data_IF_845931522036
#
_entry.id   IF_845931522036
#
_cell.length_a   1.000
_cell.length_b   1.000
_cell.length_c   1.000
_cell.angle_alpha   90.00
_cell.angle_beta   90.00
_cell.angle_gamma   90.00
#
_symmetry.space_group_name_H-M   'P 1'
#
loop_
_entity.id
_entity.type
_entity.pdbx_description
1 polymer ?
#
# COMPACT_ATOMS: atom_id res chain seq x y z
N UNK A 1 10.66 7.34 -4.55
CA UNK A 1 10.32 7.50 -3.64
C UNK A 1 8.99 8.04 -3.04
N UNK A 2 8.33 7.13 -2.33
CA UNK A 2 6.46 7.88 -1.88
C UNK A 2 6.91 8.92 -1.00
N UNK A 3 6.22 9.50 -0.77
CA UNK A 3 5.62 10.49 0.50
C UNK A 3 5.12 9.84 1.41
N UNK A 4 5.32 11.09 2.53
CA UNK A 4 4.25 10.48 3.83
C UNK A 4 3.05 10.08 3.71
N UNK A 5 2.30 10.34 2.66
CA UNK A 5 0.89 10.15 2.06
C UNK A 5 0.75 8.76 1.11
N UNK A 6 1.78 8.41 0.81
CA UNK A 6 2.03 6.97 -0.32
C UNK A 6 1.85 7.61 -1.63
N UNK A 7 2.17 8.64 -2.28
CA UNK A 7 2.08 9.37 -3.26
C UNK A 7 3.00 9.17 -4.28
N UNK A 8 2.64 8.47 -5.59
CA UNK A 8 3.46 7.63 -6.20
C UNK A 8 4.33 8.46 -6.85
N UNK A 9 5.52 8.27 -7.23
CA UNK A 9 6.57 9.44 -7.95
C UNK A 9 6.21 9.34 -9.83
N UNK A 10 5.90 10.46 -10.30
CA UNK A 10 5.97 10.47 -11.58
C UNK A 10 6.01 9.35 -12.47
N UNK A 11 7.33 8.77 -12.04
CA UNK A 11 8.16 7.79 -12.71
C UNK A 11 7.51 6.52 -12.77
N UNK A 12 6.60 6.12 -11.56
CA UNK A 12 5.75 5.23 -11.28
C UNK A 12 4.39 5.24 -12.05
N UNK A 13 4.03 6.13 -12.90
CA UNK A 13 2.19 6.82 -12.20
C UNK A 13 1.88 5.86 -13.36
N UNK A 14 2.28 5.13 -14.02
CA UNK A 14 1.17 4.11 -15.03
C UNK A 14 0.83 2.69 -14.22
N UNK A 15 2.34 2.44 -13.85
CA UNK A 15 2.03 1.30 -12.83
C UNK A 15 0.99 1.54 -11.82
N UNK A 16 0.74 2.65 -11.09
CA UNK A 16 -0.29 2.98 -10.53
C UNK A 16 -1.60 2.87 -10.82
N UNK A 17 -1.57 3.35 -11.82
CA UNK A 17 -3.08 3.74 -12.75
C UNK A 17 -3.50 2.67 -12.98
N UNK A 18 -2.52 1.31 -13.80
CA UNK A 18 -2.99 -0.29 -14.24
C UNK A 18 -3.73 -0.77 -12.35
N UNK A 19 -3.00 -0.41 -11.64
CA UNK A 19 -3.59 -1.14 -10.40
C UNK A 19 -4.87 -0.27 -9.67
N UNK A 20 -5.47 0.36 -9.83
CA UNK A 20 -6.10 1.37 -9.42
C UNK A 20 -7.30 1.30 -10.47
N UNK A 21 -7.11 0.93 -11.72
CA UNK A 21 -8.13 0.90 -12.59
C UNK A 21 -8.65 -1.07 -12.44
N UNK A 22 -7.78 -1.72 -11.90
CA UNK A 22 -8.30 -3.24 -11.49
C UNK A 22 -8.91 -2.95 -10.26
N UNK A 23 -8.45 -2.23 -9.64
CA UNK A 23 -9.00 -2.50 -8.02
C UNK A 23 -10.55 -2.06 -8.77
N UNK A 24 -10.54 -0.71 -9.32
CA UNK A 24 -12.15 -0.08 -9.43
C UNK A 24 -12.73 -0.93 -9.62
N UNK A 25 -12.21 -1.83 -10.54
CA UNK A 25 -13.39 -2.97 -11.56
C UNK A 25 -13.66 -4.28 -10.80
N UNK A 26 -12.63 -4.28 -9.67
CA UNK A 26 -13.80 -5.07 -7.74
C UNK A 26 -12.23 -6.43 -8.27
N UNK A 27 -10.72 -6.30 -8.52
CA UNK A 27 -10.22 -6.95 -8.42
C UNK A 27 -9.63 -6.35 -7.15
N UNK A 28 -9.48 -7.74 -6.18
CA UNK A 28 -8.40 -7.55 -5.09
C UNK A 28 -7.29 -6.94 -4.98
N UNK A 29 -6.91 -5.96 -4.28
CA UNK A 29 -5.76 -5.62 -3.78
C UNK A 29 -5.14 -6.73 -2.97
N UNK A 30 -3.99 -7.49 -3.48
CA UNK A 30 -2.85 -8.72 -3.00
C UNK A 30 -2.58 -8.27 -1.36
N UNK A 31 -2.22 -8.32 -0.08
CA UNK A 31 -1.80 -8.10 0.66
C UNK A 31 -0.59 -7.47 0.96
N UNK A 32 -0.28 -6.28 1.51
CA UNK A 32 0.75 -5.50 1.47
C UNK A 32 1.81 -6.19 2.76
N UNK A 33 3.04 -5.94 2.64
CA UNK A 33 3.93 -6.59 3.43
C UNK A 33 4.57 -5.48 4.58
N UNK A 34 4.81 -5.89 5.95
CA UNK A 34 4.71 -4.71 7.08
C UNK A 34 5.69 -5.51 8.16
N UNK A 35 6.53 -4.54 8.54
CA UNK A 35 7.22 -4.56 9.72
C UNK A 35 6.11 -4.35 10.59
N UNK A 36 6.24 -4.65 12.18
CA UNK A 36 5.28 -4.31 13.18
C UNK A 36 6.57 -3.47 14.07
N UNK A 37 6.61 -2.90 14.68
CA UNK A 37 7.53 -2.49 15.92
C UNK A 37 6.62 -2.08 16.89
N UNK A 38 6.11 -2.51 18.32
CA UNK A 38 5.92 -2.08 19.24
C UNK A 38 4.18 -1.93 18.47
N UNK A 39 3.58 -0.73 18.55
CA UNK A 39 2.53 -0.52 18.04
C UNK A 39 2.60 0.11 16.73
N UNK A 40 3.35 0.47 16.23
CA UNK A 40 3.73 0.51 14.50
C UNK A 40 3.63 0.24 14.20
N UNK A 41 3.48 0.02 12.64
CA UNK A 41 3.34 -0.19 10.87
C UNK A 41 4.28 0.33 10.25
N UNK A 42 5.20 -0.50 9.26
CA UNK A 42 6.14 0.19 8.55
C UNK A 42 5.99 -0.26 7.30
N UNK A 43 5.58 -0.01 6.09
CA UNK A 43 5.63 -0.98 4.96
C UNK A 43 7.09 -1.17 4.42
N UNK A 44 7.28 -2.15 4.18
CA UNK A 44 8.00 -2.69 3.54
C UNK A 44 7.60 -3.19 1.76
N UNK A 45 6.60 -4.18 1.25
CA UNK A 45 6.32 -3.92 0.04
C UNK A 45 4.83 -2.92 -0.02
N UNK A 46 4.54 -2.52 -0.80
CA UNK A 46 3.16 -2.30 -1.12
C UNK A 46 2.97 -1.05 -1.69
N UNK A 47 3.27 -0.17 -1.45
CA UNK A 47 3.37 0.99 -1.71
C UNK A 47 2.24 1.61 -2.57
N UNK A 48 2.53 1.40 -3.40
CA UNK A 48 1.35 1.66 -4.48
C UNK A 48 -0.19 0.71 -4.19
N UNK A 49 -0.03 -0.16 -3.52
CA UNK A 49 -1.34 -0.69 -3.16
C UNK A 49 -1.83 0.19 -1.83
N UNK A 50 -0.90 0.93 -0.95
CA UNK A 50 -1.50 1.57 0.00
C UNK A 50 -1.93 2.88 -0.05
N UNK A 51 -1.23 3.28 -1.44
CA UNK A 51 -1.75 4.56 -2.18
C UNK A 51 -2.87 4.34 -3.04
N UNK A 52 -3.43 3.79 -3.34
CA UNK A 52 -4.49 2.83 -4.51
C UNK A 52 -5.66 3.05 -3.62
N UNK A 53 -5.75 2.24 -2.00
CA UNK A 53 -6.39 1.81 -1.02
C UNK A 53 -6.91 3.65 -0.31
N UNK A 54 -6.06 3.98 -0.29
CA UNK A 54 -5.94 5.80 0.01
C UNK A 54 -6.95 6.82 -0.97
N UNK A 55 -6.31 6.48 -2.18
CA UNK A 55 -6.98 7.12 -3.07
C UNK A 55 -8.40 6.82 -3.39
N UNK A 56 -9.02 5.38 -3.15
CA UNK A 56 -10.15 5.26 -3.13
C UNK A 56 -10.61 4.91 -1.56
N UNK A 57 -10.24 6.07 -0.65
CA UNK A 57 -10.76 6.26 0.91
C UNK A 57 -11.23 4.80 1.68
N UNK A 58 -10.44 4.05 1.35
CA UNK A 58 -10.54 2.68 2.23
C UNK A 58 -10.02 2.81 3.43
N UNK A 59 -10.37 2.09 4.55
CA UNK A 59 -10.23 2.32 5.70
C UNK A 59 -9.16 1.37 6.55
N UNK A 60 -8.80 0.47 5.72
CA UNK A 60 -7.91 -0.93 6.19
C UNK A 60 -7.34 -1.09 4.64
N UNK A 61 -6.64 -2.15 4.59
CA UNK A 61 -6.07 -2.95 3.71
C UNK A 61 -5.23 -4.12 4.27
N UNK A 62 -5.21 -4.97 3.98
CA UNK A 62 -4.51 -6.63 4.39
C UNK A 62 -3.53 -6.12 4.42
N UNK A 63 -2.45 -7.09 5.23
CA UNK A 63 -1.21 -6.86 5.08
C UNK A 63 -0.62 -8.53 5.44
N UNK A 64 0.26 -9.03 5.35
CA UNK A 64 1.46 -10.26 5.68
C UNK A 64 2.21 -9.00 7.07
N UNK A 65 2.03 -9.58 8.25
CA UNK A 65 3.16 -8.80 9.13
C UNK A 65 4.22 -9.85 9.86
N UNK A 66 5.27 -8.52 9.68
CA UNK A 66 6.55 -9.03 10.21
C UNK A 66 6.73 -8.96 11.82
N UNK A 67 6.93 -9.08 12.78
CA UNK A 67 6.75 -8.79 14.41
C UNK A 67 8.35 -8.47 14.25
N UNK A 68 8.98 -7.54 14.90
CA UNK A 68 10.03 -7.12 15.10
C UNK A 68 10.32 -7.06 16.62
N UNK A 69 11.58 -7.78 17.40
CA UNK A 69 11.36 -7.48 18.88
C UNK A 69 12.35 -6.86 18.77
N UNK A 70 12.44 -5.82 19.89
CA UNK A 70 13.71 -5.21 20.14
C UNK A 70 14.06 -5.50 21.69
#
# INVERSE_FOLDING_TARGET
>A
MFDRRFRPPESSRHRWERLWTANRRGAPLPPISVFRLGDEHFVDDGHHRVSVANALGMVAIDAEVTELAT
#
